data_IF_277696460962
#
_entry.id   IF_277696460962
#
_cell.length_a   1.000
_cell.length_b   1.000
_cell.length_c   1.000
_cell.angle_alpha   90.00
_cell.angle_beta   90.00
_cell.angle_gamma   90.00
#
_symmetry.space_group_name_H-M   'P 1'
#
loop_
_entity.id
_entity.type
_entity.pdbx_description
1 polymer ?
#
# COMPACT_ATOMS: atom_id res chain seq x y z
N UNK A 1 10.51 -26.11 16.69
CA UNK A 1 9.36 -25.53 16.01
C UNK A 1 8.90 -24.35 17.33
N UNK A 2 8.48 -24.18 18.15
CA UNK A 2 8.10 -23.49 18.89
C UNK A 2 8.62 -22.50 18.99
N UNK A 3 10.02 -22.20 19.02
CA UNK A 3 10.83 -20.85 19.60
C UNK A 3 10.96 -19.61 17.90
N UNK A 4 10.62 -20.62 16.31
CA UNK A 4 10.30 -19.76 15.55
C UNK A 4 9.34 -18.52 15.71
N UNK A 5 7.97 -19.58 15.52
CA UNK A 5 6.79 -18.99 16.07
C UNK A 5 6.34 -17.88 17.29
N UNK A 6 6.72 -18.42 18.41
CA UNK A 6 6.67 -17.67 19.45
C UNK A 6 8.20 -16.41 19.52
N UNK A 7 8.95 -16.41 19.12
CA UNK A 7 10.56 -15.18 18.67
C UNK A 7 9.52 -14.07 17.12
N UNK A 8 8.68 -14.78 16.29
CA UNK A 8 7.98 -13.77 15.53
C UNK A 8 7.10 -12.85 16.18
N UNK A 9 6.30 -13.84 16.76
CA UNK A 9 5.13 -12.99 17.75
C UNK A 9 5.58 -12.02 18.51
N UNK A 10 6.64 -12.46 19.50
CA UNK A 10 7.11 -11.40 20.28
C UNK A 10 8.03 -10.66 19.61
N UNK A 11 8.75 -10.47 18.44
CA UNK A 11 9.37 -9.21 17.50
C UNK A 11 7.54 -8.39 16.85
N UNK A 12 6.77 -9.48 16.55
CA UNK A 12 5.83 -8.35 15.91
C UNK A 12 4.57 -7.56 17.05
N UNK A 13 4.75 -8.08 17.95
CA UNK A 13 3.75 -7.45 19.67
C UNK A 13 4.81 -6.41 19.58
N UNK A 14 6.03 -6.16 20.19
CA UNK A 14 7.30 -4.96 20.60
C UNK A 14 7.54 -4.28 19.48
N UNK A 15 7.30 -4.69 18.24
CA UNK A 15 7.65 -3.61 16.86
C UNK A 15 6.12 -3.08 16.75
N UNK A 16 4.81 -3.75 16.64
CA UNK A 16 3.34 -2.92 16.85
C UNK A 16 3.16 -2.15 17.74
N UNK A 17 3.48 -2.48 19.22
CA UNK A 17 3.41 -1.64 20.78
C UNK A 17 4.45 -0.64 20.52
N UNK A 18 5.52 -0.29 19.59
CA UNK A 18 7.03 0.83 19.67
C UNK A 18 5.93 1.70 18.50
N UNK A 19 5.54 1.08 17.39
CA UNK A 19 5.17 1.70 16.03
C UNK A 19 3.57 2.45 16.89
N UNK A 20 2.57 2.15 17.89
CA UNK A 20 1.76 2.40 17.76
C UNK A 20 1.74 3.68 19.02
N UNK A 21 2.79 3.14 19.83
CA UNK A 21 3.26 4.25 21.21
C UNK A 21 3.61 5.39 19.88
N UNK A 22 4.45 5.49 19.00
CA UNK A 22 5.41 6.49 18.15
C UNK A 22 4.24 7.19 17.51
N UNK A 23 2.93 6.45 16.95
CA UNK A 23 2.02 6.89 15.97
C UNK A 23 1.14 7.89 16.99
N UNK A 24 0.79 7.23 18.18
CA UNK A 24 0.01 7.78 19.63
C UNK A 24 0.89 9.43 19.91
N UNK A 25 1.62 9.33 20.61
CA UNK A 25 2.66 10.31 20.61
C UNK A 25 2.87 11.80 19.90
N UNK A 26 2.78 11.37 18.54
CA UNK A 26 2.99 12.22 17.34
C UNK A 26 1.15 12.74 17.43
N UNK A 27 0.59 11.51 17.14
CA UNK A 27 -1.02 12.14 16.00
C UNK A 27 -2.05 12.48 17.74
N UNK A 28 -2.21 12.30 18.94
CA UNK A 28 -2.42 11.95 19.87
C UNK A 28 -4.03 11.42 19.64
N UNK A 29 -4.11 10.51 19.05
CA UNK A 29 -4.98 9.66 18.46
C UNK A 29 -3.91 8.18 18.45
N UNK A 30 -5.31 6.98 18.76
CA UNK A 30 -4.97 5.60 18.82
C UNK A 30 -4.98 5.41 17.28
N UNK A 31 -4.09 4.35 16.67
CA UNK A 31 -3.66 4.12 15.61
C UNK A 31 -5.16 3.60 14.86
N UNK A 32 -6.00 2.70 15.36
CA UNK A 32 -7.33 2.61 14.61
C UNK A 32 -8.38 3.91 14.32
N UNK A 33 -8.35 4.74 15.34
CA UNK A 33 -8.82 6.05 14.56
C UNK A 33 -8.14 6.56 13.38
N UNK A 34 -6.74 6.30 12.95
CA UNK A 34 -6.10 6.95 11.87
C UNK A 34 -6.37 5.58 10.73
N UNK A 35 -6.45 4.70 11.02
CA UNK A 35 -6.75 3.56 9.71
C UNK A 35 -8.19 4.07 9.24
N UNK A 36 -8.55 5.46 9.49
CA UNK A 36 -10.29 5.80 9.06
C UNK A 36 -10.06 6.49 7.33
N UNK A 37 -10.52 6.23 6.57
CA UNK A 37 -10.70 6.87 5.54
C UNK A 37 -11.72 7.48 4.24
N UNK A 38 -11.73 8.42 3.63
CA UNK A 38 -12.76 8.81 3.11
C UNK A 38 -14.00 8.22 2.33
N UNK A 39 -13.08 7.38 1.99
CA UNK A 39 -14.30 5.91 1.50
C UNK A 39 -13.51 4.62 2.33
N UNK A 40 -14.20 3.68 1.60
CA UNK A 40 -13.86 2.18 1.79
C UNK A 40 -13.78 1.24 0.68
N UNK A 41 -12.71 0.84 0.17
CA UNK A 41 -12.67 -0.17 -0.81
C UNK A 41 -12.96 -1.79 -0.47
N UNK A 42 -13.18 -2.51 -1.22
CA UNK A 42 -13.65 -3.65 -0.97
C UNK A 42 -13.24 -5.00 -1.93
N UNK A 43 -12.74 -6.03 -1.13
CA UNK A 43 -12.00 -7.01 -2.46
C UNK A 43 -13.84 -8.04 -3.15
N UNK A 44 -13.41 -8.14 -4.02
CA UNK A 44 -14.94 -8.52 -4.98
C UNK A 44 -15.49 -9.33 -4.28
N UNK A 45 -14.58 -10.83 -3.63
CA UNK A 45 -15.12 -11.98 -2.62
C UNK A 45 -16.43 -11.34 -1.51
N UNK A 46 -15.58 -10.48 -0.80
CA UNK A 46 -16.41 -10.06 0.02
C UNK A 46 -17.45 -9.24 0.50
N UNK A 47 -18.91 -9.64 0.68
CA UNK A 47 -20.01 -9.15 1.08
C UNK A 47 -19.95 -7.39 1.62
N UNK A 48 -20.83 -6.61 1.27
CA UNK A 48 -20.72 -4.94 1.85
C UNK A 48 -21.33 -5.02 3.16
N UNK A 49 -22.31 -5.89 3.31
CA UNK A 49 -22.23 -6.01 5.15
C UNK A 49 -21.80 -6.54 5.89
N UNK A 50 -20.56 -7.37 5.64
CA UNK A 50 -19.66 -8.27 6.11
C UNK A 50 -18.57 -7.07 6.25
N UNK A 51 -18.22 -6.55 5.38
CA UNK A 51 -17.19 -5.12 5.31
C UNK A 51 -17.59 -4.42 6.44
N UNK A 52 -18.92 -3.94 6.42
CA UNK A 52 -19.46 -2.49 7.33
C UNK A 52 -19.66 -3.23 8.66
N UNK A 53 -19.97 -4.39 8.56
CA UNK A 53 -19.36 -5.18 10.45
C UNK A 53 -18.43 -5.09 11.08
N UNK A 54 -17.73 -4.93 9.27
CA UNK A 54 -15.82 -5.18 10.25
C UNK A 54 -15.58 -3.66 10.90
N UNK A 55 -15.75 -2.89 9.99
CA UNK A 55 -15.81 -1.31 10.26
C UNK A 55 -16.63 -0.53 11.51
N UNK A 56 -17.78 -1.42 11.89
CA UNK A 56 -18.44 -0.97 12.76
C UNK A 56 -17.86 -2.20 13.88
N UNK A 57 -17.38 -2.86 14.32
CA UNK A 57 -16.65 -3.33 15.44
C UNK A 57 -14.85 -3.50 15.16
N UNK A 58 -14.52 -2.38 14.43
CA UNK A 58 -13.32 -2.26 14.09
C UNK A 58 -12.36 -1.78 15.12
N UNK A 59 -13.29 -1.55 16.60
CA UNK A 59 -12.16 -1.33 18.09
C UNK A 59 -11.88 -2.89 18.64
N UNK A 60 -12.79 -3.38 18.63
CA UNK A 60 -13.11 -4.87 19.01
C UNK A 60 -11.94 -5.79 18.17
N UNK A 61 -11.48 -5.54 16.98
CA UNK A 61 -11.17 -6.71 16.19
C UNK A 61 -9.26 -6.15 16.15
N UNK A 62 -9.05 -4.68 16.50
CA UNK A 62 -8.12 -4.36 16.72
C UNK A 62 -7.43 -4.82 17.86
N UNK A 63 -8.29 -4.30 19.39
CA UNK A 63 -8.04 -5.50 20.27
C UNK A 63 -7.65 -6.37 20.33
N UNK A 64 -8.50 -7.44 19.78
CA UNK A 64 -8.12 -9.10 19.50
C UNK A 64 -7.45 -9.60 19.13
N UNK A 65 -7.01 -8.79 17.65
CA UNK A 65 -5.72 -8.75 16.83
C UNK A 65 -4.13 -8.64 17.83
N UNK A 66 -4.80 -7.47 18.29
CA UNK A 66 -3.41 -7.38 19.91
C UNK A 66 -3.11 -8.78 20.83
N UNK A 67 -4.42 -8.94 21.20
CA UNK A 67 -4.64 -9.69 22.58
C UNK A 67 -3.73 -11.04 22.19
N UNK A 68 -4.93 -11.57 20.94
CA UNK A 68 -4.29 -12.91 20.49
C UNK A 68 -2.66 -13.07 19.66
N UNK A 69 -1.91 -11.84 19.14
CA UNK A 69 -0.78 -11.59 18.74
C UNK A 69 -0.06 -12.25 20.27
N UNK A 70 -0.32 -11.32 21.24
CA UNK A 70 0.48 -11.09 22.86
C UNK A 70 0.28 -12.45 23.41
N UNK A 71 -0.83 -13.33 23.09
CA UNK A 71 -1.28 -14.74 23.17
C UNK A 71 0.28 -15.31 22.87
N UNK A 72 0.13 -15.45 21.43
CA UNK A 72 0.62 -15.80 20.59
C UNK A 72 2.01 -15.77 20.96
N UNK A 73 2.83 -14.28 21.81
CA UNK A 73 4.15 -14.59 21.73
C UNK A 73 4.79 -14.97 22.92
N UNK A 74 3.92 -15.44 24.18
CA UNK A 74 3.83 -15.98 25.06
C UNK A 74 3.49 -17.88 25.66
N UNK A 75 2.40 -18.48 24.85
CA UNK A 75 2.09 -19.63 24.56
C UNK A 75 2.08 -20.39 23.48
N UNK A 76 3.36 -21.11 23.42
CA UNK A 76 3.87 -21.66 21.92
C UNK A 76 2.40 -22.90 21.72
N UNK A 77 1.32 -22.73 21.11
CA UNK A 77 0.51 -23.96 20.80
C UNK A 77 -0.05 -23.13 19.49
N UNK A 78 -0.12 -24.78 18.93
CA UNK A 78 -0.64 -24.27 17.29
C UNK A 78 -2.04 -23.53 17.99
N UNK A 79 -3.17 -24.07 18.54
CA UNK A 79 -4.31 -23.08 18.30
C UNK A 79 -4.31 -22.19 18.81
N UNK A 80 -3.47 -21.63 19.28
CA UNK A 80 -2.92 -20.14 19.59
C UNK A 80 -2.20 -19.23 18.24
N UNK A 81 -1.39 -19.88 17.89
CA UNK A 81 -0.54 -19.36 16.20
C UNK A 81 -2.52 -19.34 15.33
N UNK A 82 -2.90 -20.35 15.03
CA UNK A 82 -4.59 -20.30 14.50
C UNK A 82 -5.13 -19.66 14.96
N UNK A 83 -5.70 -19.21 16.45
CA UNK A 83 -6.05 -17.64 16.72
C UNK A 83 -5.70 -16.63 16.27
N UNK A 84 -4.31 -16.16 16.59
CA UNK A 84 -3.74 -14.68 16.10
C UNK A 84 -4.09 -14.37 14.48
N UNK A 85 -3.48 -15.59 13.58
CA UNK A 85 -4.08 -15.76 12.03
C UNK A 85 -5.82 -15.01 11.92
N UNK A 86 -6.78 -16.14 12.72
CA UNK A 86 -7.51 -15.61 12.42
C UNK A 86 -7.68 -14.37 13.01
N UNK A 87 -7.09 -13.75 14.24
CA UNK A 87 -7.86 -12.55 14.52
C UNK A 87 -7.30 -11.40 13.87
N UNK A 88 -5.82 -11.63 13.43
CA UNK A 88 -4.99 -10.65 12.66
C UNK A 88 -5.84 -10.81 11.00
N UNK A 89 -6.59 -11.56 10.83
CA UNK A 89 -7.32 -12.00 9.16
C UNK A 89 -8.20 -10.50 8.76
N UNK A 90 -9.07 -10.12 10.01
CA UNK A 90 -10.51 -9.09 9.97
C UNK A 90 -9.85 -7.77 10.19
N UNK A 91 -8.30 -7.86 11.20
CA UNK A 91 -7.78 -6.25 11.22
C UNK A 91 -7.59 -6.15 9.61
N UNK A 92 -6.85 -7.39 9.27
CA UNK A 92 -6.12 -6.69 8.26
C UNK A 92 -6.68 -6.28 7.05
N UNK A 93 -8.06 -6.94 6.45
CA UNK A 93 -9.34 -6.78 5.96
C UNK A 93 -9.60 -4.86 6.37
N UNK A 94 -9.94 -4.92 7.77
CA UNK A 94 -10.41 -3.52 8.02
C UNK A 94 -9.60 -2.04 7.90
N UNK A 95 -8.32 -2.53 8.21
CA UNK A 95 -6.90 -1.74 7.95
C UNK A 95 -6.98 -1.31 6.25
N UNK A 96 -7.12 -1.90 5.58
CA UNK A 96 -6.41 -2.26 4.08
C UNK A 96 -7.63 -1.74 3.39
N UNK A 97 -8.73 -1.77 3.76
CA UNK A 97 -10.03 -1.20 2.99
C UNK A 97 -9.99 0.61 2.78
N UNK A 98 -9.62 0.87 4.31
CA UNK A 98 -10.00 2.25 4.77
C UNK A 98 -8.21 2.61 4.09
N UNK A 99 -7.25 1.91 4.52
CA UNK A 99 -5.76 2.55 4.05
C UNK A 99 -5.32 2.78 2.43
N UNK A 100 -5.83 1.19 2.05
CA UNK A 100 -5.18 0.69 0.82
C UNK A 100 -3.70 0.87 0.77
N UNK A 101 -3.38 0.50 2.29
CA UNK A 101 -1.86 0.37 2.76
C UNK A 101 -1.37 -1.68 2.43
N UNK A 102 -0.47 -1.79 1.77
CA UNK A 102 -0.24 -3.16 1.41
C UNK A 102 0.90 -3.69 2.90
N UNK A 103 1.58 -2.56 3.40
CA UNK A 103 2.46 -2.94 4.01
C UNK A 103 2.15 -4.11 5.34
N UNK A 104 0.80 -4.56 5.46
CA UNK A 104 0.45 -5.44 6.20
C UNK A 104 0.17 -7.09 5.95
N UNK A 105 0.48 -7.04 4.62
CA UNK A 105 0.36 -8.08 3.80
C UNK A 105 1.15 -9.21 3.93
N UNK A 106 2.70 -9.16 4.36
CA UNK A 106 3.77 -10.16 5.03
C UNK A 106 3.14 -10.48 5.89
N UNK A 107 2.40 -9.75 6.75
CA UNK A 107 2.60 -10.48 8.40
C UNK A 107 0.90 -10.79 8.39
N UNK A 108 0.04 -10.57 7.43
CA UNK A 108 -1.06 -11.68 7.24
C UNK A 108 -0.77 -12.82 5.95
N UNK A 109 0.15 -12.89 5.44
CA UNK A 109 0.63 -13.94 4.88
C UNK A 109 1.34 -15.08 6.36
N UNK A 110 2.60 -14.18 7.07
CA UNK A 110 3.38 -15.05 8.15
C UNK A 110 2.54 -15.81 8.70
N UNK A 111 1.51 -15.23 9.82
CA UNK A 111 0.61 -15.31 10.75
C UNK A 111 0.26 -16.81 9.97
N UNK A 112 -0.49 -17.13 8.75
CA UNK A 112 -0.87 -17.61 8.16
C UNK A 112 -0.49 -18.98 8.09
N UNK A 113 0.97 -19.19 7.34
CA UNK A 113 1.73 -19.73 7.12
C UNK A 113 1.98 -20.24 8.89
N UNK A 114 2.74 -19.77 9.64
CA UNK A 114 3.33 -20.06 11.19
C UNK A 114 1.66 -21.19 11.46
N UNK A 115 0.43 -20.59 11.37
CA UNK A 115 -0.74 -21.35 11.52
C UNK A 115 -0.45 -22.96 11.02
N UNK A 116 -0.29 -22.77 9.27
CA UNK A 116 -0.63 -23.74 8.68
C UNK A 116 0.05 -24.59 9.15
N UNK A 117 2.00 -24.57 9.09
CA UNK A 117 3.16 -25.13 8.38
C UNK A 117 3.45 -25.64 9.75
N UNK A 118 3.77 -27.30 9.38
CA UNK A 118 4.16 -27.95 10.81
C UNK A 118 5.32 -27.72 11.21
N UNK A 119 6.62 -27.66 10.45
CA UNK A 119 7.96 -27.73 10.89
C UNK A 119 8.46 -26.39 10.99
N UNK A 120 9.27 -25.90 11.96
CA UNK A 120 10.12 -24.47 11.95
C UNK A 120 11.01 -23.78 10.54
N UNK A 121 11.70 -25.34 9.65
CA UNK A 121 12.33 -24.68 8.54
C UNK A 121 11.01 -24.44 7.49
N UNK A 122 10.56 -25.14 7.45
CA UNK A 122 8.99 -24.75 5.80
C UNK A 122 8.32 -23.46 6.33
N UNK A 123 8.09 -23.13 7.92
CA UNK A 123 7.96 -21.85 8.66
C UNK A 123 9.06 -20.76 7.63
N UNK A 124 10.11 -20.98 8.07
CA UNK A 124 11.57 -19.67 7.97
C UNK A 124 11.32 -19.67 6.72
N UNK A 125 11.41 -21.21 5.76
CA UNK A 125 11.15 -20.55 4.01
C UNK A 125 10.26 -20.02 3.97
N UNK A 126 8.91 -20.32 3.83
CA UNK A 126 7.79 -19.44 3.88
C UNK A 126 8.25 -18.12 3.94
N UNK A 127 8.73 -17.73 5.27
CA UNK A 127 8.60 -16.63 5.77
C UNK A 127 9.64 -15.54 4.69
N UNK A 128 10.67 -16.29 4.05
CA UNK A 128 12.05 -15.93 3.36
C UNK A 128 10.74 -15.69 2.20
N UNK A 129 10.01 -16.44 1.59
CA UNK A 129 9.74 -16.47 0.11
C UNK A 129 8.65 -14.93 0.56
N UNK A 130 7.93 -14.90 1.39
CA UNK A 130 6.52 -13.65 1.45
C UNK A 130 7.95 -12.38 1.91
N UNK A 131 8.82 -12.19 2.36
CA UNK A 131 9.59 -10.98 2.78
C UNK A 131 10.10 -10.86 1.19
N UNK A 132 10.82 -11.74 0.18
CA UNK A 132 10.95 -11.88 -1.66
C UNK A 132 9.93 -11.10 -2.03
N UNK A 133 8.61 -12.11 -2.08
CA UNK A 133 7.57 -11.66 -2.69
C UNK A 133 7.11 -10.60 -3.15
N UNK A 134 7.05 -9.33 -1.59
CA UNK A 134 6.48 -8.21 -1.55
C UNK A 134 7.38 -7.22 -1.87
N UNK A 135 8.77 -7.41 -1.90
CA UNK A 135 9.22 -6.21 -2.25
C UNK A 135 9.65 -6.30 -3.66
N UNK A 136 10.07 -7.99 -4.58
CA UNK A 136 9.93 -8.15 -6.23
C UNK A 136 8.74 -7.37 -6.59
N UNK A 137 7.72 -7.75 -6.21
CA UNK A 137 6.36 -7.28 -6.81
C UNK A 137 6.80 -6.00 -6.52
N UNK A 138 6.50 -5.07 -5.36
CA UNK A 138 7.10 -3.89 -5.56
C UNK A 138 7.55 -3.07 -6.78
N UNK A 139 9.12 -3.77 -6.84
CA UNK A 139 10.50 -3.59 -7.66
C UNK A 139 9.55 -3.66 -9.21
N UNK A 140 8.95 -4.70 -9.54
CA UNK A 140 8.17 -5.10 -10.82
C UNK A 140 7.08 -4.62 -11.17
N UNK A 141 6.07 -4.19 -9.86
CA UNK A 141 5.70 -2.61 -10.69
C UNK A 141 5.83 -1.66 -11.32
N UNK A 142 7.27 -0.98 -10.40
CA UNK A 142 7.76 0.09 -10.48
C UNK A 142 8.26 -0.11 -12.33
N UNK A 143 9.04 -0.74 -12.34
CA UNK A 143 9.25 -1.09 -13.91
C UNK A 143 8.67 -1.59 -14.49
N UNK A 144 7.59 -2.39 -14.67
CA UNK A 144 6.32 -2.54 -15.53
C UNK A 144 5.53 -1.09 -15.81
N UNK A 145 5.53 0.04 -14.94
CA UNK A 145 4.52 1.18 -15.35
C UNK A 145 5.56 2.06 -15.68
N UNK A 146 6.54 2.62 -14.86
CA UNK A 146 7.62 3.82 -14.88
C UNK A 146 8.76 3.36 -16.02
N UNK A 147 9.37 1.99 -16.32
CA UNK A 147 9.99 1.55 -17.20
C UNK A 147 11.22 1.99 -16.25
N UNK A 148 12.77 1.83 -17.88
CA UNK A 148 13.83 2.35 -17.20
C UNK A 148 13.75 3.74 -17.00
N UNK A 149 13.14 4.62 -16.85
CA UNK A 149 12.42 6.27 -16.85
C UNK A 149 12.25 6.19 -14.94
N UNK A 150 11.76 4.70 -15.06
CA UNK A 150 11.90 5.07 -13.34
C UNK A 150 13.44 5.53 -12.05
N UNK A 151 14.32 5.17 -12.99
CA UNK A 151 15.58 5.58 -12.64
C UNK A 151 15.93 6.70 -12.84
N UNK A 152 15.20 8.05 -13.51
CA UNK A 152 15.86 9.08 -13.74
C UNK A 152 15.97 10.33 -12.69
N UNK A 153 16.46 10.40 -12.55
CA UNK A 153 16.58 11.76 -11.30
C UNK A 153 15.05 12.31 -10.95
N UNK A 154 14.18 12.88 -12.19
CA UNK A 154 13.13 13.85 -12.14
C UNK A 154 12.17 12.45 -11.29
N UNK A 155 12.43 11.33 -11.35
CA UNK A 155 11.41 10.77 -10.68
C UNK A 155 11.52 10.76 -8.98
N UNK A 156 12.68 10.41 -8.13
CA UNK A 156 13.12 10.32 -7.03
C UNK A 156 12.93 12.11 -6.61
N UNK A 157 13.32 13.30 -7.60
CA UNK A 157 13.16 14.43 -7.31
C UNK A 157 11.48 14.70 -6.99
N UNK A 158 10.19 13.96 -7.74
CA UNK A 158 9.44 14.31 -7.46
C UNK A 158 8.78 13.93 -6.46
N UNK A 159 9.08 12.66 -5.83
CA UNK A 159 8.59 12.30 -5.00
C UNK A 159 8.99 12.76 -3.62
N UNK A 160 10.57 13.14 -3.56
CA UNK A 160 11.20 13.79 -2.51
C UNK A 160 10.50 15.60 -2.18
N UNK A 161 10.30 15.93 -3.46
CA UNK A 161 9.30 17.39 -3.13
C UNK A 161 7.81 17.19 -2.69
N UNK A 162 7.33 16.16 -3.18
CA UNK A 162 6.09 15.95 -2.60
C UNK A 162 6.28 15.51 -1.18
N UNK A 163 6.81 15.01 -0.35
CA UNK A 163 6.73 14.51 0.89
C UNK A 163 7.65 15.57 1.86
N UNK A 164 8.58 16.58 1.40
CA UNK A 164 9.45 17.44 1.89
C UNK A 164 8.38 18.85 2.29
N UNK A 165 6.99 18.81 1.20
CA UNK A 165 5.99 20.10 1.56
C UNK A 165 4.51 19.02 2.24
N UNK A 166 4.90 17.46 2.43
CA UNK A 166 3.22 17.02 2.85
C UNK A 166 3.49 17.15 4.52
N UNK A 167 2.12 17.00 5.07
CA UNK A 167 2.05 17.22 6.42
C UNK A 167 2.93 15.95 7.48
N UNK A 168 3.67 15.04 6.74
CA UNK A 168 4.84 13.89 7.24
C UNK A 168 5.76 14.08 6.61
N UNK A 169 6.41 15.07 6.63
CA UNK A 169 7.88 15.48 6.29
C UNK A 169 8.99 14.12 6.77
N UNK A 170 9.99 14.26 6.10
CA UNK A 170 11.08 13.45 6.63
C UNK A 170 11.74 13.75 7.66
N UNK A 171 12.56 13.11 8.75
CA UNK A 171 13.32 12.77 10.11
C UNK A 171 14.38 14.69 9.68
N UNK A 172 14.73 14.42 8.29
CA UNK A 172 15.95 15.36 8.48
C UNK A 172 15.90 15.91 7.15
N UNK A 173 14.38 17.33 7.14
CA UNK A 173 14.20 17.90 5.84
C UNK A 173 15.52 18.28 5.05
N UNK A 174 16.40 19.11 5.69
CA UNK A 174 17.54 19.49 4.86
C UNK A 174 17.62 18.67 4.52
N UNK A 175 18.27 16.92 4.38
CA UNK A 175 19.22 16.21 4.08
C UNK A 175 18.33 15.37 2.70
N UNK A 176 16.65 15.45 3.02
CA UNK A 176 16.21 15.36 1.81
C UNK A 176 15.68 16.41 0.53
N UNK A 177 15.77 17.66 0.91
CA UNK A 177 15.93 18.79 0.25
C UNK A 177 17.79 18.70 -0.71
N UNK A 178 18.33 18.62 -0.08
CA UNK A 178 20.10 18.11 -0.53
C UNK A 178 19.95 17.14 -1.93
N UNK A 179 19.61 15.97 -1.38
CA UNK A 179 18.95 15.01 -2.13
C UNK A 179 18.55 15.52 -3.53
N UNK A 180 17.60 15.87 -3.24
CA UNK A 180 16.51 16.52 -3.95
C UNK A 180 17.41 17.67 -5.29
N UNK A 181 18.25 17.92 -4.61
CA UNK A 181 18.56 19.23 -5.42
C UNK A 181 20.18 18.57 -6.44
N UNK A 182 20.58 16.66 -6.55
CA UNK A 182 21.55 16.66 -7.05
C UNK A 182 21.10 15.32 -8.05
N UNK A 183 21.11 15.40 -9.22
CA UNK A 183 20.51 14.76 -10.15
C UNK A 183 21.78 12.98 -10.01
N UNK A 184 22.78 13.28 -9.81
CA UNK A 184 23.54 12.13 -9.23
C UNK A 184 23.15 11.24 -8.20
N UNK A 185 22.47 11.97 -7.11
CA UNK A 185 21.76 11.56 -5.63
C UNK A 185 20.69 10.62 -6.06
N UNK A 186 19.31 11.68 -6.81
CA UNK A 186 18.30 11.28 -7.43
C UNK A 186 18.13 9.71 -7.88
N UNK A 187 19.55 9.83 -9.21
CA UNK A 187 19.62 8.55 -10.09
C UNK A 187 19.94 7.45 -9.75
N UNK A 188 21.16 7.13 -8.31
CA UNK A 188 21.72 6.89 -7.36
C UNK A 188 20.57 5.96 -6.59
N UNK A 189 19.67 6.81 -5.95
CA UNK A 189 18.38 6.07 -5.13
C UNK A 189 17.77 5.31 -6.11
N UNK A 190 17.30 5.72 -7.35
CA UNK A 190 16.10 5.20 -7.92
C UNK A 190 16.50 4.02 -8.55
N UNK A 191 18.08 4.52 -9.28
CA UNK A 191 18.45 2.81 -9.66
C UNK A 191 18.98 1.84 -8.47
N UNK A 192 19.06 2.30 -7.61
CA UNK A 192 19.67 1.49 -6.07
C UNK A 192 18.00 0.67 -5.89
N UNK A 193 16.99 1.22 -5.54
CA UNK A 193 16.14 1.01 -5.61
C UNK A 193 15.58 -0.22 -6.56
N UNK A 194 15.80 -0.20 -7.62
CA UNK A 194 15.35 -0.86 -8.42
C UNK A 194 16.31 -2.30 -8.48
N UNK A 195 17.31 -2.12 -8.60
CA UNK A 195 18.93 -2.83 -7.96
C UNK A 195 18.32 -3.84 -6.77
N UNK A 196 18.01 -3.07 -5.73
CA UNK A 196 17.49 -3.68 -4.27
C UNK A 196 16.47 -4.23 -4.63
N UNK A 197 15.14 -4.38 -5.40
CA UNK A 197 14.06 -4.55 -4.84
C UNK A 197 13.82 -5.89 -6.39
N UNK A 198 14.88 -5.45 -7.61
CA UNK A 198 14.47 -6.71 -8.80
C UNK A 198 15.53 -7.84 -8.31
N UNK A 199 16.39 -7.47 -8.11
CA UNK A 199 17.77 -8.35 -7.83
C UNK A 199 18.44 -8.72 -6.32
N UNK A 200 18.61 -7.87 -5.71
CA UNK A 200 19.73 -7.82 -4.64
C UNK A 200 18.15 -8.79 -3.44
N UNK A 201 17.29 -8.36 -3.16
CA UNK A 201 16.01 -9.12 -2.24
C UNK A 201 16.01 -10.69 -2.98
N UNK A 202 15.74 -10.73 -4.36
CA UNK A 202 15.67 -12.06 -4.76
C UNK A 202 16.72 -12.88 -4.94
N UNK A 203 17.63 -12.40 -5.40
CA UNK A 203 19.25 -13.00 -5.01
C UNK A 203 19.18 -13.76 -3.66
N UNK A 204 19.04 -13.15 -2.33
CA UNK A 204 18.89 -13.70 -0.80
C UNK A 204 18.39 -14.99 -1.39
N UNK A 205 17.53 -15.40 -2.28
CA UNK A 205 17.44 -17.09 -2.29
C UNK A 205 18.15 -18.14 -2.52
N UNK A 206 19.43 -17.12 -3.28
CA UNK A 206 20.67 -18.17 -4.20
C UNK A 206 21.38 -18.38 -3.10
N UNK A 207 21.58 -17.21 -2.06
CA UNK A 207 22.46 -17.19 -1.03
C UNK A 207 22.82 -18.43 0.13
N UNK A 208 24.09 -18.91 0.43
CA UNK A 208 23.96 -19.22 1.67
C UNK A 208 23.37 -19.24 2.80
N UNK A 209 22.42 -19.69 4.07
CA UNK A 209 22.14 -19.55 4.82
C UNK A 209 22.64 -18.03 5.85
N UNK A 210 23.92 -18.31 6.08
CA UNK A 210 24.46 -17.70 7.10
C UNK A 210 24.54 -15.86 5.93
N UNK A 211 24.38 -16.22 5.22
CA UNK A 211 24.58 -14.22 4.08
C UNK A 211 22.84 -13.80 3.66
N UNK A 212 22.18 -14.83 4.36
CA UNK A 212 21.06 -14.10 4.04
C UNK A 212 20.07 -13.19 4.59
N UNK A 213 20.87 -12.80 6.01
CA UNK A 213 20.64 -11.82 7.20
C UNK A 213 21.13 -10.59 6.82
N UNK A 214 22.19 -10.63 5.70
CA UNK A 214 22.17 -9.17 4.94
C UNK A 214 20.94 -8.67 4.12
N UNK A 215 19.92 -10.15 4.17
CA UNK A 215 18.91 -8.98 3.41
C UNK A 215 18.24 -8.49 4.33
N UNK A 216 18.24 -8.98 5.44
CA UNK A 216 17.28 -8.37 6.76
C UNK A 216 18.29 -7.00 6.87
N UNK A 217 19.62 -6.75 7.05
CA UNK A 217 20.40 -5.65 7.51
C UNK A 217 19.90 -4.09 6.19
N UNK A 218 19.97 -4.97 4.96
CA UNK A 218 19.23 -3.87 4.17
C UNK A 218 18.18 -3.49 3.77
N UNK A 219 17.32 -4.34 4.60
CA UNK A 219 15.86 -3.64 4.20
C UNK A 219 15.55 -2.71 4.87
N UNK A 220 16.30 -2.83 6.83
CA UNK A 220 16.02 -1.78 7.85
C UNK A 220 17.00 -0.56 7.18
N UNK A 221 17.84 -0.98 6.59
CA UNK A 221 19.26 0.54 6.05
C UNK A 221 18.13 1.31 4.78
N UNK A 222 17.68 0.49 3.96
CA UNK A 222 16.19 0.89 3.19
C UNK A 222 15.74 1.60 4.08
N UNK A 223 14.95 1.43 4.70
CA UNK A 223 13.44 1.60 5.31
C UNK A 223 13.96 3.20 6.23
N UNK A 224 15.45 2.82 7.09
CA UNK A 224 16.02 4.29 7.55
C UNK A 224 16.01 5.10 7.00
N UNK A 225 16.43 4.81 5.82
CA UNK A 225 17.02 6.23 4.29
C UNK A 225 15.31 6.91 4.30
N UNK A 226 14.31 6.04 4.05
CA UNK A 226 13.05 6.84 3.51
C UNK A 226 12.60 7.35 4.58
N UNK A 227 13.30 7.17 5.96
CA UNK A 227 12.38 8.07 7.36
C UNK A 227 13.10 9.00 7.21
N UNK A 228 14.39 9.01 7.12
CA UNK A 228 15.57 10.32 6.82
C UNK A 228 15.46 11.10 5.89
N UNK A 229 15.01 10.83 5.07
CA UNK A 229 15.36 11.50 3.56
C UNK A 229 13.75 11.82 2.93
N UNK A 230 12.70 11.07 3.08
CA UNK A 230 11.52 10.81 2.03
C UNK A 230 10.75 11.26 3.10
N UNK A 231 10.27 10.20 4.07
CA UNK A 231 8.54 10.46 4.49
C UNK A 231 8.78 9.53 6.17
N UNK A 232 9.17 10.31 7.17
CA UNK A 232 9.44 9.40 8.37
C UNK A 232 8.15 8.51 8.80
N UNK A 233 6.97 8.57 8.03
CA UNK A 233 5.86 7.54 8.40
C UNK A 233 5.88 6.60 7.72
N UNK A 234 6.45 6.92 6.72
CA UNK A 234 6.73 5.74 5.69
C UNK A 234 8.18 4.78 5.67
N UNK A 235 9.09 5.26 6.40
CA UNK A 235 10.05 4.55 6.92
C UNK A 235 9.87 4.03 8.00
N UNK A 236 9.11 4.31 9.13
CA UNK A 236 8.67 3.75 10.89
C UNK A 236 7.72 3.24 10.34
N UNK A 237 7.14 3.10 9.28
CA UNK A 237 5.62 2.23 9.30
C UNK A 237 5.86 0.73 8.81
N UNK A 238 7.41 0.23 8.47
CA UNK A 238 7.93 -0.68 8.25
C UNK A 238 8.48 -1.64 9.85
N UNK A 239 8.22 -0.76 10.70
CA UNK A 239 8.58 -1.74 12.13
C UNK A 239 7.31 -2.71 11.90
N UNK A 240 6.42 -1.97 11.72
CA UNK A 240 5.31 -3.18 11.84
C UNK A 240 5.62 -4.38 10.87
N UNK A 241 6.38 -4.42 9.66
CA UNK A 241 6.91 -5.61 9.21
C UNK A 241 8.46 -5.92 8.97
N UNK A 242 9.08 -5.34 10.02
CA UNK A 242 10.33 -5.84 10.57
C UNK A 242 10.21 -7.53 10.75
N UNK A 243 9.42 -8.27 11.90
CA UNK A 243 9.74 -9.35 12.00
C UNK A 243 9.36 -9.98 10.94
N UNK A 244 8.71 -9.91 9.98
CA UNK A 244 8.84 -10.91 9.12
C UNK A 244 10.14 -11.02 8.23
N UNK A 245 10.93 -10.14 8.12
CA UNK A 245 12.13 -9.82 7.43
C UNK A 245 12.99 -10.88 8.22
N UNK A 246 12.72 -9.95 9.17
CA UNK A 246 13.71 -10.68 10.24
C UNK A 246 13.79 -12.67 10.32
N UNK A 247 12.76 -12.70 10.49
CA UNK A 247 12.14 -13.97 10.54
C UNK A 247 12.43 -15.05 9.16
N UNK A 248 12.47 -14.21 8.03
CA UNK A 248 12.43 -14.97 6.55
C UNK A 248 13.98 -14.96 6.32
N UNK A 249 14.89 -13.83 6.26
CA UNK A 249 15.95 -13.71 6.04
C UNK A 249 16.78 -14.55 7.17
N UNK A 250 16.58 -14.60 8.19
CA UNK A 250 17.28 -15.97 9.32
C UNK A 250 16.47 -17.59 8.80
N UNK A 251 16.19 -17.78 7.62
CA UNK A 251 15.93 -19.15 7.01
C UNK A 251 17.30 -19.86 6.61
N UNK A 252 16.91 -20.77 6.92
CA UNK A 252 18.62 -22.23 7.34
C UNK A 252 18.37 -22.78 6.59
N UNK A 253 17.26 -23.11 5.31
CA UNK A 253 17.18 -23.73 4.49
C UNK A 253 18.21 -23.86 3.58
N UNK A 254 19.07 -24.84 3.34
CA UNK A 254 19.77 -24.81 2.13
C UNK A 254 19.23 -25.03 0.79
N UNK A 255 19.90 -24.02 -0.12
CA UNK A 255 19.82 -23.95 -1.73
C UNK A 255 19.55 -25.43 -2.17
N UNK A 256 18.56 -25.68 -2.86
CA UNK A 256 18.19 -27.30 -3.55
C UNK A 256 16.98 -28.18 -2.66
N UNK A 257 16.91 -27.88 -1.20
CA UNK A 257 15.99 -28.11 -0.32
C UNK A 257 14.71 -28.09 -0.84
N UNK A 258 13.96 -29.00 -0.02
CA UNK A 258 12.32 -28.84 -0.59
C UNK A 258 11.40 -27.37 0.06
N UNK A 259 12.45 -27.22 1.32
CA UNK A 259 12.02 -25.52 2.24
C UNK A 259 11.92 -24.69 1.53
N UNK A 260 13.49 -24.67 0.61
CA UNK A 260 14.15 -23.49 -0.18
C UNK A 260 13.20 -23.32 -1.65
N UNK A 261 12.69 -24.60 -1.97
CA UNK A 261 12.11 -24.51 -3.28
C UNK A 261 10.34 -23.59 -2.96
N UNK A 262 9.99 -23.78 -1.29
CA UNK A 262 8.61 -23.09 -1.09
C UNK A 262 9.07 -21.80 -0.86
N UNK A 263 10.10 -21.08 -0.78
CA UNK A 263 10.65 -20.61 -0.58
C UNK A 263 10.93 -19.45 -2.17
N UNK A 264 11.24 -20.04 -3.03
CA UNK A 264 11.13 -19.42 -4.50
C UNK A 264 10.20 -19.43 -4.96
N UNK A 265 8.91 -20.40 -4.44
CA UNK A 265 7.88 -21.06 -4.81
C UNK A 265 6.89 -19.62 -4.49
N UNK A 266 7.06 -19.31 -3.16
CA UNK A 266 6.52 -18.34 -2.72
C UNK A 266 6.79 -17.01 -3.18
N UNK A 267 8.25 -16.69 -3.24
CA UNK A 267 9.08 -15.33 -3.52
C UNK A 267 8.68 -15.03 -5.31
N UNK A 268 9.17 -15.91 -5.84
CA UNK A 268 9.30 -15.59 -7.68
C UNK A 268 7.69 -15.86 -8.09
N UNK A 269 7.10 -16.85 -7.53
CA UNK A 269 5.97 -17.22 -8.33
C UNK A 269 4.59 -16.13 -8.16
N UNK A 270 4.48 -15.09 -7.49
CA UNK A 270 3.69 -14.51 -7.59
C UNK A 270 4.10 -13.21 -8.67
N UNK A 271 5.22 -12.56 -8.76
CA UNK A 271 5.37 -12.02 -9.72
C UNK A 271 6.13 -12.34 -10.92
N UNK A 272 6.09 -13.95 -11.48
CA UNK A 272 5.67 -14.53 -12.64
C UNK A 272 4.69 -14.52 -13.17
N UNK A 273 3.41 -14.41 -12.36
CA UNK A 273 2.20 -14.62 -12.35
C UNK A 273 1.43 -13.59 -12.89
N UNK A 274 2.14 -12.14 -12.44
CA UNK A 274 2.12 -10.56 -12.31
C UNK A 274 2.59 -10.75 -13.86
N UNK A 275 4.03 -10.86 -14.25
CA UNK A 275 4.80 -10.60 -15.64
C UNK A 275 3.91 -11.61 -16.71
N UNK A 276 3.25 -12.62 -16.13
CA UNK A 276 2.70 -13.54 -17.65
C UNK A 276 1.09 -12.96 -17.90
N UNK A 277 0.11 -12.71 -16.73
CA UNK A 277 -1.07 -12.25 -16.53
C UNK A 277 -1.36 -10.80 -16.73
N UNK A 278 -0.23 -9.78 -16.18
CA UNK A 278 -0.94 -8.67 -16.12
C UNK A 278 -0.87 -8.01 -14.43
N UNK A 279 -1.19 -7.36 -14.81
CA UNK A 279 -2.01 -6.81 -13.27
C UNK A 279 -3.08 -7.84 -13.06
N UNK A 280 -2.63 -8.42 -11.42
CA UNK A 280 -4.09 -9.46 -11.05
C UNK A 280 -4.85 -8.75 -10.72
N UNK A 281 -6.24 -9.03 -10.49
CA UNK A 281 -7.19 -8.15 -9.67
C UNK A 281 -6.93 -7.85 -8.59
N UNK A 282 -6.97 -6.21 -8.13
CA UNK A 282 -7.30 -5.86 -7.06
C UNK A 282 -7.91 -7.05 -5.82
N UNK A 283 -7.85 -7.79 -5.29
CA UNK A 283 -8.30 -8.68 -4.71
C UNK A 283 -7.90 -9.07 -3.39
N UNK A 284 -7.72 -8.61 -2.36
CA UNK A 284 -6.91 -8.62 -0.82
C UNK A 284 -7.07 -9.81 -0.35
N UNK A 285 -6.20 -11.20 0.03
CA UNK A 285 -4.73 -10.05 0.34
C UNK A 285 -4.00 -10.42 -1.12
N UNK A 286 -4.29 -11.01 -2.16
CA UNK A 286 -3.64 -11.00 -3.64
C UNK A 286 -3.23 -9.97 -4.63
N UNK A 287 -3.81 -8.98 -3.90
CA UNK A 287 -3.05 -7.70 -4.40
C UNK A 287 -1.45 -7.58 -4.46
N UNK A 288 -1.44 -7.03 -6.12
CA UNK A 288 0.37 -6.52 -6.08
C UNK A 288 0.11 -5.39 -5.46
N UNK A 289 1.19 -5.12 -4.54
CA UNK A 289 1.94 -4.42 -3.58
C UNK A 289 2.66 -3.13 -4.65
N UNK A 290 1.54 -1.95 -5.21
CA UNK A 290 2.03 -1.36 -6.37
C UNK A 290 3.01 0.56 -5.48
N UNK A 291 3.98 -0.23 -3.96
CA UNK A 291 4.38 1.08 -3.86
C UNK A 291 4.87 2.22 -4.95
N UNK A 292 4.80 3.64 -5.13
CA UNK A 292 5.82 4.86 -5.74
C UNK A 292 5.81 4.20 -7.36
N UNK A 293 4.62 3.82 -8.00
CA UNK A 293 4.53 2.88 -8.80
C UNK A 293 5.24 3.98 -10.04
N UNK A 294 4.70 5.44 -9.98
CA UNK A 294 4.99 6.21 -11.09
C UNK A 294 6.41 6.77 -11.46
N UNK A 295 6.68 6.79 -12.62
CA UNK A 295 7.87 7.86 -13.17
C UNK A 295 7.79 9.49 -12.74
N UNK A 296 8.93 10.00 -12.97
CA UNK A 296 8.55 11.75 -12.84
C UNK A 296 7.70 12.55 -13.36
N UNK A 297 7.41 11.67 -14.80
CA UNK A 297 6.80 12.29 -15.80
C UNK A 297 5.42 12.25 -15.77
N UNK A 298 5.27 10.94 -15.58
CA UNK A 298 3.86 10.34 -15.13
C UNK A 298 3.47 11.01 -13.38
N UNK A 299 3.94 11.15 -12.83
CA UNK A 299 3.88 11.60 -10.93
C UNK A 299 3.80 12.61 -11.15
N UNK A 300 4.71 13.75 -12.20
CA UNK A 300 4.55 15.34 -12.01
C UNK A 300 2.94 15.77 -12.84
N UNK A 301 2.89 14.80 -13.80
CA UNK A 301 1.34 14.87 -14.60
C UNK A 301 0.42 14.75 -13.54
N UNK A 302 -0.12 13.41 -12.95
CA UNK A 302 -0.75 13.39 -12.09
C UNK A 302 -1.08 14.41 -11.15
N UNK A 303 0.20 14.87 -10.62
CA UNK A 303 0.04 16.00 -9.11
C UNK A 303 -0.21 17.18 -9.83
N UNK A 304 -0.27 17.87 -10.84
CA UNK A 304 -0.16 18.96 -11.51
C UNK A 304 -1.99 19.47 -11.77
N UNK A 305 -2.49 17.96 -12.80
CA UNK A 305 -3.69 17.88 -13.09
C UNK A 305 -4.76 17.64 -12.00
N UNK A 306 -4.21 16.57 -10.97
CA UNK A 306 -5.20 16.28 -10.03
C UNK A 306 -5.16 16.41 -8.47
N UNK A 307 -4.06 16.60 -8.36
CA UNK A 307 -3.92 17.22 -6.62
C UNK A 307 -3.14 18.97 -6.34
N UNK A 308 -2.28 19.54 -6.74
CA UNK A 308 -1.81 20.88 -6.91
C UNK A 308 -2.50 21.83 -7.73
N UNK A 309 -3.25 21.52 -8.72
CA UNK A 309 -4.06 22.68 -9.35
C UNK A 309 -5.41 22.80 -8.31
N UNK A 310 -5.99 23.64 -9.11
CA UNK A 310 -7.56 24.01 -8.92
C UNK A 310 -8.86 23.08 -9.75
N UNK A 311 -7.86 21.94 -10.09
CA UNK A 311 -8.62 20.98 -10.37
C UNK A 311 -8.77 19.49 -10.02
N UNK A 312 -9.83 18.71 -9.94
CA UNK A 312 -9.85 17.59 -9.19
C UNK A 312 -10.83 16.42 -9.93
N UNK A 313 -10.57 15.12 -10.13
CA UNK A 313 -10.74 13.86 -10.37
C UNK A 313 -11.97 13.69 -9.40
N UNK A 314 -13.20 13.51 -8.98
CA UNK A 314 -13.84 13.35 -7.73
C UNK A 314 -14.73 12.34 -7.79
N UNK A 315 -15.19 10.98 -7.15
CA UNK A 315 -15.75 10.16 -7.02
C UNK A 315 -17.42 10.22 -5.96
N UNK A 316 -18.61 10.13 -6.81
CA UNK A 316 -19.77 9.93 -5.80
C UNK A 316 -20.83 8.90 -6.23
N UNK A 317 -21.62 8.70 -5.48
CA UNK A 317 -23.05 7.85 -5.66
C UNK A 317 -23.65 8.74 -6.95
N UNK A 318 -24.53 7.89 -7.38
CA UNK A 318 -25.41 7.69 -8.43
C UNK A 318 -26.45 9.03 -8.41
N UNK A 319 -26.46 9.84 -8.65
CA UNK A 319 -27.43 10.87 -8.72
C UNK A 319 -27.16 11.88 -7.91
N UNK A 320 -26.11 12.03 -7.36
CA UNK A 320 -25.59 12.97 -6.59
C UNK A 320 -25.02 14.18 -7.10
N UNK A 321 -25.82 15.66 -6.29
CA UNK A 321 -25.30 16.65 -6.90
C UNK A 321 -23.96 16.91 -6.63
N UNK A 322 -23.53 17.18 -7.39
CA UNK A 322 -21.81 17.60 -7.43
C UNK A 322 -21.56 19.36 -7.79
N UNK A 323 -21.99 19.71 -7.90
CA UNK A 323 -22.10 21.56 -7.58
C UNK A 323 -22.16 22.00 -6.33
N UNK A 324 -21.05 22.32 -5.90
CA UNK A 324 -20.93 23.25 -4.49
C UNK A 324 -20.98 21.95 -3.45
N UNK A 325 -20.72 20.82 -3.58
CA UNK A 325 -20.16 19.72 -2.74
C UNK A 325 -18.85 19.44 -2.10
N UNK A 326 -18.81 19.54 -1.22
CA UNK A 326 -17.25 19.64 -0.27
C UNK A 326 -16.54 18.30 -0.61
N UNK A 327 -15.42 18.97 -1.06
CA UNK A 327 -14.09 17.73 -1.96
C UNK A 327 -13.58 16.88 -0.43
N UNK A 328 -14.31 15.55 -0.09
CA UNK A 328 -13.50 15.08 0.76
C UNK A 328 -12.12 14.66 1.17
N UNK A 329 -11.25 14.96 1.03
CA UNK A 329 -9.67 14.32 0.95
C UNK A 329 -9.54 13.16 1.72
N UNK A 330 -8.45 12.09 1.30
CA UNK A 330 -8.67 10.96 1.71
C UNK A 330 -7.96 10.39 2.97
N UNK A 331 -7.76 11.48 4.05
CA UNK A 331 -7.32 11.29 5.53
C UNK A 331 -8.44 11.86 6.28
N UNK A 332 -9.40 12.82 5.68
CA UNK A 332 -10.54 13.17 6.13
C UNK A 332 -11.26 12.47 6.97
N UNK A 333 -12.17 12.66 8.07
CA UNK A 333 -13.47 11.90 8.04
C UNK A 333 -14.62 12.69 7.24
N UNK A 334 -15.78 11.97 7.03
CA UNK A 334 -16.87 12.55 6.67
C UNK A 334 -17.38 13.23 7.43
N UNK A 335 -17.59 14.42 7.14
CA UNK A 335 -18.60 15.63 8.19
C UNK A 335 -19.83 14.93 8.67
N UNK A 336 -20.14 15.87 9.86
CA UNK A 336 -21.90 15.24 10.67
C UNK A 336 -22.49 15.35 9.30
N UNK A 337 -24.09 14.84 9.55
CA UNK A 337 -24.88 14.90 8.98
C UNK A 337 -25.14 16.12 7.83
N UNK A 338 -26.00 15.73 6.31
CA UNK A 338 -26.56 17.35 5.63
C UNK A 338 -25.34 17.69 4.87
N UNK A 339 -24.09 17.70 5.10
CA UNK A 339 -22.87 18.14 4.08
C UNK A 339 -22.71 17.28 3.15
N UNK A 340 -23.11 18.44 1.64
CA UNK A 340 -22.56 17.34 0.72
C UNK A 340 -21.49 17.21 0.49
N UNK A 341 -21.26 15.85 0.25
CA UNK A 341 -19.46 15.85 0.03
C UNK A 341 -19.11 15.10 -1.61
N UNK A 342 -18.42 15.53 -2.05
CA UNK A 342 -17.62 14.21 -3.03
C UNK A 342 -16.05 13.68 -2.70
N UNK A 343 -15.91 12.60 -3.26
CA UNK A 343 -14.61 12.05 -2.79
C UNK A 343 -13.41 12.13 -3.85
N UNK A 344 -12.13 12.63 -3.32
CA UNK A 344 -10.81 13.26 -4.00
C UNK A 344 -10.64 11.33 -4.76
N UNK A 345 -10.09 11.21 -5.68
CA UNK A 345 -10.12 10.26 -6.31
C UNK A 345 -8.62 9.39 -6.50
N UNK A 346 -7.32 10.55 -5.85
CA UNK A 346 -6.21 10.59 -6.56
C UNK A 346 -5.21 9.86 -5.63
N UNK A 347 -5.67 10.00 -4.40
CA UNK A 347 -4.91 9.31 -3.12
C UNK A 347 -5.89 7.77 -2.99
N UNK A 348 -7.12 7.66 -3.28
CA UNK A 348 -8.01 6.44 -2.93
C UNK A 348 -8.11 5.31 -4.66
N UNK A 349 -7.65 5.91 -5.93
CA UNK A 349 -7.71 4.90 -6.87
C UNK A 349 -6.32 5.45 -7.80
N UNK A 350 -6.04 6.23 -7.89
CA UNK A 350 -4.84 6.39 -8.98
C UNK A 350 -3.43 6.84 -8.16
N UNK A 351 -3.63 6.65 -6.94
CA UNK A 351 -1.90 7.29 -6.08
C UNK A 351 -0.85 6.38 -5.89
N UNK A 352 -1.56 5.09 -5.46
CA UNK A 352 -0.69 3.97 -4.74
C UNK A 352 -1.00 2.98 -4.85
N UNK A 353 -2.29 2.01 -5.39
CA UNK A 353 -2.31 0.63 -5.32
C UNK A 353 -3.52 0.26 -6.29
N UNK A 354 -5.14 1.08 -6.15
CA UNK A 354 -6.01 0.62 -7.19
C UNK A 354 -5.83 0.59 -8.23
N UNK A 355 -4.86 1.57 -8.85
CA UNK A 355 -5.16 1.63 -10.43
C UNK A 355 -4.69 0.23 -11.25
N UNK A 356 -5.07 -0.21 -11.96
CA UNK A 356 -4.74 -1.71 -12.79
C UNK A 356 -5.88 -1.61 -14.23
N UNK A 357 -5.21 -2.26 -14.86
CA UNK A 357 -5.98 -2.56 -16.39
C UNK A 357 -5.65 -1.30 -17.31
N UNK A 358 -7.29 -1.14 -17.52
CA UNK A 358 -7.50 0.01 -18.24
C UNK A 358 -7.27 1.57 -17.96
N UNK A 359 -7.21 1.40 -15.99
CA UNK A 359 -6.89 3.06 -15.76
C UNK A 359 -5.61 3.13 -15.28
N UNK A 360 -4.78 1.58 -15.19
CA UNK A 360 -3.00 2.18 -15.02
C UNK A 360 -2.35 2.28 -16.24
N UNK A 361 -2.88 1.89 -17.54
CA UNK A 361 -2.80 2.20 -19.32
C UNK A 361 -2.77 3.36 -19.17
N UNK A 362 -4.13 3.99 -18.74
CA UNK A 362 -4.80 5.65 -19.56
C UNK A 362 -3.51 6.61 -19.22
N UNK A 363 -3.43 6.34 -17.40
CA UNK A 363 -1.90 7.43 -16.64
C UNK A 363 -1.14 6.99 -17.53
N UNK A 364 -0.23 5.90 -17.82
CA UNK A 364 0.84 6.23 -18.58
C UNK A 364 0.63 6.47 -19.81
N UNK A 365 -0.29 6.58 -20.82
CA UNK A 365 -0.53 7.55 -21.92
C UNK A 365 -0.47 9.11 -21.61
N UNK A 366 -1.17 9.17 -20.25
CA UNK A 366 -1.63 10.78 -19.83
C UNK A 366 0.24 11.56 -20.29
N UNK A 367 0.80 11.03 -20.01
CA UNK A 367 2.24 11.93 -20.06
C UNK A 367 2.92 12.38 -21.13
N UNK A 368 2.01 11.83 -22.19
CA UNK A 368 2.52 12.47 -23.43
C UNK A 368 1.21 12.72 -24.29
N UNK A 369 0.01 12.79 -24.00
CA UNK A 369 -1.25 13.03 -24.42
C UNK A 369 -2.10 14.33 -24.21
N UNK A 370 -2.21 15.34 -25.66
CA UNK A 370 -3.04 16.84 -25.06
C UNK A 370 -3.52 16.68 -24.13
N UNK A 371 -4.09 17.56 -23.24
CA UNK A 371 -4.59 17.86 -22.28
C UNK A 371 -5.71 17.32 -21.73
N UNK A 372 -6.86 17.91 -22.65
CA UNK A 372 -8.34 17.34 -22.32
C UNK A 372 -8.64 15.96 -23.05
N UNK A 373 -8.17 14.98 -23.79
CA UNK A 373 -8.75 14.37 -24.31
C UNK A 373 -7.95 12.98 -23.28
N UNK A 374 -7.11 13.42 -22.89
CA UNK A 374 -6.17 12.18 -21.79
C UNK A 374 -7.15 12.39 -20.20
N UNK A 375 -7.45 13.44 -19.59
CA UNK A 375 -8.34 13.57 -18.97
C UNK A 375 -9.93 12.85 -19.43
N UNK A 376 -10.63 13.07 -20.09
CA UNK A 376 -11.79 12.22 -20.71
C UNK A 376 -11.39 10.81 -20.53
N UNK A 377 -10.58 10.85 -21.17
CA UNK A 377 -10.30 9.12 -21.22
C UNK A 377 -9.96 8.38 -19.97
N UNK A 378 -9.56 9.46 -18.85
CA UNK A 378 -8.95 9.06 -17.28
C UNK A 378 -10.51 8.87 -16.98
N UNK A 379 -11.43 9.86 -17.12
CA UNK A 379 -12.93 9.56 -16.23
C UNK A 379 -13.60 8.74 -16.52
N UNK A 380 -13.71 8.75 -17.94
CA UNK A 380 -14.08 7.14 -18.14
C UNK A 380 -13.66 5.81 -17.98
N UNK A 381 -12.52 5.73 -17.92
CA UNK A 381 -11.76 4.90 -17.37
C UNK A 381 -12.08 4.59 -16.29
N UNK A 382 -12.00 5.66 -15.17
CA UNK A 382 -12.47 5.46 -13.75
C UNK A 382 -13.65 5.06 -13.27
N UNK A 383 -14.62 5.35 -13.93
CA UNK A 383 -16.02 5.38 -14.23
C UNK A 383 -16.87 3.60 -14.32
N UNK A 384 -15.58 3.15 -15.49
CA UNK A 384 -15.86 1.68 -15.96
C UNK A 384 -15.47 0.90 -14.71
N UNK A 385 -13.86 1.36 -13.99
CA UNK A 385 -13.25 1.02 -12.62
C UNK A 385 -14.75 0.66 -11.84
N UNK A 386 -15.18 2.34 -11.46
CA UNK A 386 -16.36 1.90 -10.40
C UNK A 386 -17.35 0.69 -10.26
N UNK A 387 -17.57 1.11 -11.72
CA UNK A 387 -19.20 0.06 -12.14
C UNK A 387 -18.68 -1.18 -11.48
N UNK A 388 -17.59 -1.95 -10.86
CA UNK A 388 -17.11 -3.22 -10.18
C UNK A 388 -17.90 -3.11 -8.58
N UNK A 389 -18.31 -1.85 -8.27
CA UNK A 389 -18.88 -2.09 -6.52
C UNK A 389 -18.05 -2.37 -5.87
N UNK A 390 -16.59 -1.86 -5.88
CA UNK A 390 -15.54 -1.98 -5.09
C UNK A 390 -15.18 -0.73 -4.31
N UNK A 391 -15.76 0.16 -4.52
CA UNK A 391 -15.38 1.61 -3.71
C UNK A 391 -16.90 2.17 -3.17
N UNK A 392 -17.14 2.13 -1.55
CA UNK A 392 -17.87 2.33 -1.48
C UNK A 392 -17.62 4.11 -0.10
N UNK A 393 -18.71 4.08 -0.06
CA UNK A 393 -19.01 5.29 1.34
C UNK A 393 -19.11 4.82 2.07
N UNK A 394 -19.45 5.32 3.52
CA UNK A 394 -19.31 5.02 5.00
C UNK A 394 -20.51 4.14 5.41
N UNK A 395 -21.77 4.48 4.39
CA UNK A 395 -23.35 4.08 4.63
C UNK A 395 -23.65 2.64 3.81
N UNK A 396 -22.52 2.20 3.29
CA UNK A 396 -22.02 1.06 2.31
C UNK A 396 -22.57 1.16 0.81
N UNK A 397 -23.08 2.41 0.18
CA UNK A 397 -23.57 2.60 -1.25
C UNK A 397 -22.34 2.86 -1.97
N UNK A 398 -22.44 2.44 -2.98
CA UNK A 398 -21.40 2.42 -4.33
C UNK A 398 -20.96 3.55 -4.55
N UNK A 399 -19.48 4.10 -4.49
CA UNK A 399 -19.65 5.46 -5.49
C UNK A 399 -19.48 4.80 -7.06
N UNK A 400 -20.27 5.13 -8.06
CA UNK A 400 -20.42 4.35 -9.06
C UNK A 400 -19.74 5.68 -10.37
N UNK A 401 -20.02 6.99 -9.80
CA UNK A 401 -19.48 8.14 -10.75
C UNK A 401 -18.67 8.70 -10.74
N UNK A 402 -18.13 9.27 -11.71
CA UNK A 402 -16.26 10.30 -11.59
C UNK A 402 -16.85 11.68 -12.55
N UNK A 403 -16.17 12.44 -11.77
CA UNK A 403 -15.98 13.98 -12.33
C UNK A 403 -14.94 14.46 -12.40
N UNK A 404 -14.89 15.38 -13.18
CA UNK A 404 -13.81 16.38 -13.55
C UNK A 404 -13.87 17.41 -13.47
N UNK A 405 -13.83 18.71 -11.84
CA UNK A 405 -14.13 19.59 -11.03
C UNK A 405 -12.81 20.35 -11.34
N UNK A 406 -13.39 21.66 -11.08
CA UNK A 406 -13.06 23.21 -10.54
C UNK A 406 -13.04 23.05 -8.85
N UNK A 407 -12.79 23.12 -8.36
CA UNK A 407 -12.41 23.12 -6.78
C UNK A 407 -12.11 24.84 -6.24
N UNK A 408 -12.68 25.38 -5.94
CA UNK A 408 -12.15 26.55 -5.28
C UNK A 408 -11.56 26.78 -3.69
N UNK A 409 -10.82 27.82 -3.41
CA UNK A 409 -10.01 27.55 -2.38
C UNK A 409 -10.79 27.42 -0.87
N UNK A 410 -12.12 27.34 -0.81
CA UNK A 410 -12.80 26.80 0.26
C UNK A 410 -12.63 24.85 0.17
N UNK A 411 -12.46 24.52 -0.80
CA UNK A 411 -12.61 23.15 -1.04
C UNK A 411 -13.81 22.82 -1.46
N UNK A 412 -14.43 23.93 -2.14
CA UNK A 412 -15.67 23.33 -2.79
C UNK A 412 -16.16 23.01 -4.05
N UNK A 413 -16.61 22.24 -4.87
CA UNK A 413 -17.01 22.48 -6.13
C UNK A 413 -17.19 23.40 -6.70
N UNK A 414 -16.51 24.41 -7.60
CA UNK A 414 -17.04 25.33 -8.89
C UNK A 414 -18.35 25.00 -9.70
N UNK A 415 -16.95 24.06 -10.52
CA UNK A 415 -18.20 23.50 -11.89
C UNK A 415 -17.98 22.23 -12.21
N UNK A 416 -18.04 21.64 -13.15
CA UNK A 416 -17.81 20.56 -13.87
C UNK A 416 -17.61 20.56 -14.94
N UNK A 417 -16.69 20.06 -15.04
CA UNK A 417 -15.54 20.10 -16.39
C UNK A 417 -15.66 18.76 -17.09
N UNK A 418 -15.68 18.14 -16.84
CA UNK A 418 -16.18 16.78 -17.87
C UNK A 418 -16.36 15.99 -16.79
N UNK A 419 -17.98 15.61 -17.14
CA UNK A 419 -18.94 14.68 -16.54
C UNK A 419 -19.18 13.47 -17.46
N UNK A 420 -18.35 12.31 -16.77
CA UNK A 420 -18.44 11.17 -17.09
C UNK A 420 -20.12 10.41 -17.59
N UNK A 421 -21.17 11.33 -16.98
CA UNK A 421 -22.36 10.25 -17.14
C UNK A 421 -22.92 10.66 -18.57
N UNK A 422 -22.24 11.57 -18.97
CA UNK A 422 -22.98 12.09 -20.00
C UNK A 422 -22.66 11.39 -21.82
N UNK A 423 -21.39 10.93 -21.68
CA UNK A 423 -20.77 9.83 -23.02
C UNK A 423 -21.61 8.82 -23.01
N UNK A 424 -22.85 8.52 -23.87
CA UNK A 424 -23.44 7.56 -24.32
C UNK A 424 -22.48 6.53 -24.33
N UNK A 425 -22.50 4.90 -24.33
CA UNK A 425 -21.85 3.80 -24.15
C UNK A 425 -21.34 3.46 -25.68
#
# INVERSE_FOLDING_TARGET
MAHVAQEFYQQLLYCTIAWWTLVYIVSKRPIYALCTGSAITRPSWLPVSNLLALHRHRRSIFLLSLAATALAAFVDARPVRVLAAVAFSPYHLAETSCTNRHGEYPILHATLFLAALPSSHWARAALLGVAVDFVLRAGVAKLTAGGAAWAAPDTMRAYLRVYLRSSKPPLCPRLGAFVAASDALCVAIGAGTLLFECLLVPGCLLLPPRLRVCGSAAMIVLHAGIALVMSRNVGLVFLTSLPVHVAGFRCDAPVGTGPWLLAVVLGIGPALCVAARGALREDWPRSDPRLFLWNGAQAGELSRRLMTGDTRLVLTKSGAEVAGARVLHHTERPPEEGERIVHDAVMRVIGFTLARGTLDRVVREMAGAGEAPAVERLVRATRRWLREGRLLDWDGTVLSEAFFVQVGANGRVIRILIDGSKDGE
#
